data_IF_225794179201
#
_entry.id   IF_225794179201
#
_cell.length_a   1.000
_cell.length_b   1.000
_cell.length_c   1.000
_cell.angle_alpha   90.00
_cell.angle_beta   90.00
_cell.angle_gamma   90.00
#
_symmetry.space_group_name_H-M   'P 1'
#
loop_
_entity.id
_entity.type
_entity.pdbx_description
1 polymer ?
#
# COMPACT_ATOMS: atom_id res chain seq x y z
N UNK A 1 -1.14 -29.81 3.82
CA UNK A 1 -1.55 -28.27 4.28
C UNK A 1 -2.99 -28.44 4.00
N UNK A 2 -3.50 -28.00 5.03
CA UNK A 2 -5.64 -27.78 5.20
C UNK A 2 -6.01 -26.35 5.14
N UNK A 3 -6.25 -25.82 3.71
CA UNK A 3 -6.83 -24.54 3.26
C UNK A 3 -7.92 -24.58 3.85
N UNK A 4 -8.39 -23.45 5.15
CA UNK A 4 -9.80 -22.88 5.80
C UNK A 4 -9.89 -21.50 4.83
N UNK A 5 -11.16 -21.38 4.26
CA UNK A 5 -11.85 -20.46 3.72
C UNK A 5 -13.21 -19.71 4.85
N UNK A 6 -12.76 -18.91 5.53
CA UNK A 6 -13.74 -18.46 6.54
C UNK A 6 -14.43 -17.95 5.67
N UNK A 7 -16.15 -17.56 6.44
CA UNK A 7 -16.95 -16.77 5.78
C UNK A 7 -17.77 -15.89 6.36
N UNK A 8 -16.86 -15.81 7.79
CA UNK A 8 -17.01 -14.46 8.85
C UNK A 8 -16.07 -14.23 9.29
N UNK A 9 -16.30 -13.45 10.01
CA UNK A 9 -14.82 -12.55 11.18
C UNK A 9 -14.85 -13.90 11.80
N UNK A 10 -15.66 -14.30 12.84
CA UNK A 10 -15.85 -15.47 13.98
C UNK A 10 -14.75 -16.59 13.50
N UNK A 11 -15.16 -17.12 12.33
CA UNK A 11 -14.42 -18.10 11.50
C UNK A 11 -12.94 -18.21 11.22
N UNK A 12 -13.02 -16.38 11.13
CA UNK A 12 -11.27 -16.76 10.69
C UNK A 12 -10.42 -16.08 11.85
N UNK A 13 -11.27 -15.59 12.95
CA UNK A 13 -10.59 -15.28 14.33
C UNK A 13 -10.59 -17.15 14.86
N UNK A 14 -11.08 -17.74 14.88
CA UNK A 14 -11.23 -19.36 15.29
C UNK A 14 -9.93 -20.10 14.69
N UNK A 15 -9.60 -20.10 13.23
CA UNK A 15 -8.74 -20.54 12.60
C UNK A 15 -7.58 -19.86 13.07
N UNK A 16 -7.07 -18.53 12.92
CA UNK A 16 -5.92 -18.06 14.22
C UNK A 16 -6.21 -18.20 14.79
N UNK A 17 -6.72 -18.53 15.86
CA UNK A 17 -6.30 -19.20 17.35
C UNK A 17 -6.36 -20.40 17.37
N UNK A 18 -6.66 -21.33 15.92
CA UNK A 18 -5.87 -22.43 16.11
C UNK A 18 -4.65 -22.84 15.34
N UNK A 19 -3.83 -21.76 14.91
CA UNK A 19 -3.09 -21.77 14.79
C UNK A 19 -2.83 -22.18 12.78
N UNK A 20 -3.77 -21.39 12.19
CA UNK A 20 -3.56 -21.03 10.57
C UNK A 20 -3.22 -20.29 10.43
N UNK A 21 -2.33 -20.02 9.45
CA UNK A 21 -1.33 -19.55 8.70
C UNK A 21 -1.85 -18.71 7.67
N UNK A 22 -2.17 -17.41 7.72
CA UNK A 22 -2.87 -16.22 7.09
C UNK A 22 -1.81 -16.26 5.59
N UNK A 23 -2.63 -16.57 4.73
CA UNK A 23 -2.75 -16.27 3.31
C UNK A 23 -3.01 -15.64 2.28
N UNK A 24 -2.59 -14.97 1.30
CA UNK A 24 -2.83 -14.40 0.56
C UNK A 24 -3.52 -14.86 -0.82
N UNK A 25 -2.94 -14.39 -1.77
CA UNK A 25 -2.57 -15.35 -3.54
C UNK A 25 -1.43 -16.14 -3.47
N UNK A 26 -0.75 -16.68 -2.43
CA UNK A 26 0.19 -17.39 -2.29
C UNK A 26 1.83 -17.15 -3.38
N UNK A 27 1.69 -16.10 -3.90
CA UNK A 27 2.36 -15.40 -4.97
C UNK A 27 4.37 -15.57 -4.34
N UNK A 28 4.02 -15.30 -3.39
CA UNK A 28 5.30 -15.41 -2.06
C UNK A 28 5.89 -16.85 -1.56
N UNK A 29 4.80 -17.17 -0.45
CA UNK A 29 4.92 -17.95 0.36
C UNK A 29 4.68 -19.47 0.07
N UNK A 30 4.41 -19.71 -1.06
CA UNK A 30 4.56 -21.13 -2.03
C UNK A 30 6.09 -21.54 -2.01
N UNK A 31 6.92 -20.93 -2.58
CA UNK A 31 8.22 -21.01 -2.82
C UNK A 31 9.09 -21.13 -1.54
N UNK A 32 8.57 -20.35 -0.62
CA UNK A 32 8.71 -20.35 0.70
C UNK A 32 8.92 -21.81 1.28
N UNK A 33 7.36 -22.12 1.56
CA UNK A 33 7.10 -23.15 1.59
C UNK A 33 7.42 -24.80 1.44
N UNK A 34 7.99 -24.70 -0.04
CA UNK A 34 8.30 -25.75 -0.92
C UNK A 34 9.81 -25.75 -0.19
N UNK A 35 10.65 -24.82 -0.12
CA UNK A 35 12.05 -24.87 0.46
C UNK A 35 11.96 -25.29 2.47
N UNK A 36 10.70 -24.77 3.00
CA UNK A 36 11.05 -24.78 4.32
C UNK A 36 10.02 -25.46 5.24
N UNK A 37 8.95 -26.38 4.44
CA UNK A 37 7.90 -27.32 4.62
C UNK A 37 6.51 -26.53 4.87
N UNK A 38 5.36 -26.57 4.34
CA UNK A 38 4.61 -26.56 4.92
C UNK A 38 3.55 -26.57 5.93
N UNK A 39 2.68 -25.38 6.36
CA UNK A 39 2.24 -25.67 7.80
C UNK A 39 0.86 -26.95 7.76
N UNK A 40 0.64 -27.04 8.97
CA UNK A 40 -0.46 -27.82 8.94
C UNK A 40 -1.77 -27.36 8.04
N UNK A 41 -2.08 -25.94 8.76
CA UNK A 41 -3.14 -25.50 8.13
C UNK A 41 -2.88 -24.23 7.69
N UNK A 42 -3.22 -23.49 6.52
CA UNK A 42 -3.50 -21.89 6.06
C UNK A 42 -5.01 -21.53 5.77
N UNK A 43 -5.17 -20.33 5.84
CA UNK A 43 -5.95 -19.53 5.91
C UNK A 43 -5.91 -18.86 4.86
N UNK A 44 -7.15 -18.56 3.91
CA UNK A 44 -7.52 -17.26 3.08
C UNK A 44 -8.59 -16.88 3.08
N UNK A 45 -8.30 -15.28 3.42
CA UNK A 45 -9.84 -14.32 3.45
C UNK A 45 -10.56 -14.77 2.11
N UNK A 46 -10.18 -14.96 0.60
CA UNK A 46 -10.93 -15.09 -0.21
C UNK A 46 -12.50 -15.01 -0.40
N UNK A 47 -13.11 -15.74 0.79
CA UNK A 47 -14.33 -15.86 0.67
C UNK A 47 -15.10 -14.97 2.31
N UNK A 48 -14.38 -14.31 3.06
CA UNK A 48 -14.77 -13.24 3.60
C UNK A 48 -14.95 -11.44 3.04
N UNK A 49 -16.37 -11.67 3.00
CA UNK A 49 -17.14 -10.26 2.28
C UNK A 49 -16.10 -9.32 3.16
N UNK A 50 -15.83 -8.66 3.92
CA UNK A 50 -15.15 -7.85 4.72
C UNK A 50 -13.55 -7.48 4.29
N UNK A 51 -13.46 -8.59 3.50
CA UNK A 51 -11.94 -8.52 3.12
C UNK A 51 -11.80 -8.74 1.38
N UNK A 52 -12.93 -8.21 1.17
CA UNK A 52 -12.91 -7.68 -0.49
C UNK A 52 -13.87 -6.78 -0.72
N UNK A 53 -14.22 -6.12 -0.04
CA UNK A 53 -15.01 -5.16 -0.22
C UNK A 53 -14.14 -4.18 -1.25
N UNK A 54 -14.70 -3.46 -2.36
CA UNK A 54 -14.30 -2.58 -2.63
C UNK A 54 -14.89 -1.21 -2.97
N UNK A 55 -14.98 -0.24 -2.55
CA UNK A 55 -15.48 0.91 -2.29
C UNK A 55 -14.41 2.28 -2.40
N UNK A 56 -15.51 3.37 -2.81
CA UNK A 56 -14.98 4.74 -3.02
C UNK A 56 -14.50 4.79 -1.28
N UNK A 57 -12.69 5.04 -1.39
CA UNK A 57 -12.07 5.17 -0.01
C UNK A 57 -11.75 3.51 1.14
N UNK A 58 -12.20 2.82 0.72
CA UNK A 58 -12.36 1.55 1.21
C UNK A 58 -11.82 0.37 0.31
N UNK A 59 -10.54 -0.79 0.66
CA UNK A 59 -10.39 -1.52 0.02
C UNK A 59 -10.38 -2.65 0.63
N UNK A 60 -10.43 -4.15 0.35
CA UNK A 60 -10.58 -4.92 1.37
C UNK A 60 -8.85 -5.53 1.01
N UNK A 61 -8.41 -6.18 1.55
CA UNK A 61 -6.85 -7.03 1.99
C UNK A 61 -6.81 -8.08 1.23
N UNK A 62 -8.00 -8.78 0.75
CA UNK A 62 -7.82 -10.12 0.15
C UNK A 62 -7.96 -9.99 -1.19
N UNK A 63 -8.93 -8.76 -1.59
CA UNK A 63 -9.02 -8.22 -3.11
C UNK A 63 -7.71 -8.47 -3.91
N UNK A 64 -7.67 -8.84 -5.40
CA UNK A 64 -6.55 -9.13 -5.91
C UNK A 64 -6.04 -8.08 -6.72
N UNK A 65 -5.33 -7.51 -6.83
CA UNK A 65 -4.27 -6.40 -7.54
C UNK A 65 -4.74 -6.10 -9.07
N UNK A 66 -5.76 -6.76 -9.52
CA UNK A 66 -5.98 -6.78 -11.35
C UNK A 66 -7.38 -6.43 -10.79
N UNK A 67 -8.22 -6.52 -9.86
CA UNK A 67 -9.85 -5.59 -9.35
C UNK A 67 -9.16 -4.22 -8.76
N UNK A 68 -7.81 -3.52 -8.96
CA UNK A 68 -7.92 -2.30 -8.29
C UNK A 68 -8.21 -1.14 -9.66
N UNK A 69 -9.14 -0.81 -9.98
CA UNK A 69 -9.86 -0.19 -11.31
C UNK A 69 -9.91 0.94 -11.09
N UNK A 70 -10.86 1.48 -11.51
CA UNK A 70 -11.14 2.99 -11.95
C UNK A 70 -11.74 3.57 -10.80
N UNK A 71 -12.51 3.15 -9.88
CA UNK A 71 -12.74 3.55 -8.76
C UNK A 71 -11.59 4.14 -7.68
N UNK A 72 -10.54 3.47 -7.88
CA UNK A 72 -9.99 4.02 -6.95
C UNK A 72 -8.51 5.23 -7.02
N UNK A 73 -7.98 5.52 -6.17
CA UNK A 73 -6.88 6.85 -6.73
C UNK A 73 -6.18 6.51 -7.44
N UNK A 74 -5.51 7.20 -8.62
CA UNK A 74 -4.58 7.42 -9.63
C UNK A 74 -3.10 6.53 -8.73
N UNK A 75 -2.81 6.97 -7.68
CA UNK A 75 -1.54 6.13 -7.14
C UNK A 75 -1.82 4.65 -6.50
N UNK A 76 -3.08 4.50 -6.00
CA UNK A 76 -3.28 2.87 -5.81
C UNK A 76 -3.43 2.04 -7.32
N UNK A 77 -3.82 2.50 -7.88
CA UNK A 77 -4.31 1.90 -9.66
C UNK A 77 -2.85 1.76 -10.60
N UNK A 78 -2.47 2.78 -10.07
CA UNK A 78 -0.81 2.72 -11.22
C UNK A 78 0.06 1.86 -10.52
N UNK A 79 0.73 2.00 -9.01
CA UNK A 79 0.86 1.09 -8.10
C UNK A 79 0.52 -0.34 -9.23
N UNK A 80 -0.69 -0.65 -8.68
CA UNK A 80 -1.60 -2.13 -8.62
C UNK A 80 -0.63 -2.71 -10.14
N UNK A 81 -0.97 -1.94 -11.16
CA UNK A 81 -0.61 -2.06 -12.07
C UNK A 81 1.13 -2.59 -13.00
N UNK A 82 1.83 -1.76 -12.18
CA UNK A 82 2.93 -2.59 -12.33
C UNK A 82 3.93 -2.88 -11.20
N UNK A 83 2.86 -3.86 -10.54
CA UNK A 83 2.99 -5.40 -9.87
C UNK A 83 3.51 -6.77 -10.75
N UNK A 84 4.65 -7.32 -10.95
CA UNK A 84 4.95 -8.18 -11.28
C UNK A 84 4.27 -8.67 -12.77
N UNK A 85 3.68 -9.69 -13.20
CA UNK A 85 3.07 -9.97 -14.52
C UNK A 85 1.42 -9.92 -14.39
N UNK A 86 1.12 -10.14 -15.41
CA UNK A 86 -1.10 -10.41 -15.08
C UNK A 86 -1.62 -11.29 -14.52
N UNK A 87 -0.44 -12.61 -14.80
CA UNK A 87 -0.50 -13.31 -14.08
C UNK A 87 -0.55 -13.45 -12.07
N UNK A 88 0.50 -13.13 -11.65
CA UNK A 88 0.85 -12.20 -10.28
C UNK A 88 -0.15 -11.30 -10.24
N UNK A 89 -0.75 -10.24 -10.81
CA UNK A 89 -2.18 -9.87 -10.26
C UNK A 89 -3.27 -9.85 -10.01
N UNK A 90 -3.13 -11.26 -10.79
CA UNK A 90 -4.62 -12.14 -10.91
C UNK A 90 -4.91 -13.13 -9.22
N UNK A 91 -3.51 -13.43 -8.84
CA UNK A 91 -3.71 -13.52 -7.50
C UNK A 91 -2.76 -12.65 -6.55
N UNK A 92 -1.91 -11.90 -6.49
CA UNK A 92 -1.78 -11.52 -5.51
C UNK A 92 -2.83 -10.78 -5.07
N UNK A 93 -2.63 -10.21 -3.45
CA UNK A 93 -3.78 -9.53 -2.68
C UNK A 93 -3.16 -8.22 -2.48
N UNK A 94 -4.10 -6.94 -1.92
CA UNK A 94 -3.62 -6.29 -1.68
C UNK A 94 -2.87 -6.19 -0.40
N UNK A 95 -3.58 -6.84 0.95
CA UNK A 95 -2.78 -7.73 2.56
C UNK A 95 -1.85 -8.07 2.23
N UNK A 96 -1.21 -9.29 1.11
CA UNK A 96 -0.22 -10.01 0.84
C UNK A 96 0.78 -8.71 0.11
N UNK A 97 0.54 -7.77 -0.67
CA UNK A 97 1.29 -7.32 -1.03
C UNK A 97 1.78 -6.31 0.02
N UNK A 98 1.13 -5.55 1.06
CA UNK A 98 1.88 -4.49 2.12
C UNK A 98 2.63 -5.51 3.20
N UNK A 99 2.02 -6.47 3.16
CA UNK A 99 2.67 -7.50 4.67
C UNK A 99 3.34 -8.04 4.38
N UNK A 100 3.36 -8.75 3.06
CA UNK A 100 3.58 -10.17 2.62
C UNK A 100 5.38 -9.70 1.88
N UNK A 101 5.21 -9.11 0.93
CA UNK A 101 6.37 -8.87 -0.04
C UNK A 101 7.26 -7.73 0.48
N UNK A 102 8.56 -8.38 0.18
CA UNK A 102 9.70 -7.54 0.35
C UNK A 102 9.38 -6.07 -0.54
N UNK A 103 9.00 -6.37 -1.91
CA UNK A 103 8.70 -5.10 -2.37
C UNK A 103 7.79 -4.12 -1.87
N UNK A 104 6.69 -4.46 -1.29
CA UNK A 104 5.52 -3.78 -0.74
C UNK A 104 5.05 -2.77 -1.91
N UNK A 105 4.77 -3.39 -2.84
CA UNK A 105 4.57 -2.33 -4.00
C UNK A 105 2.93 -0.93 -3.76
N UNK A 106 2.56 -1.39 -2.55
CA UNK A 106 1.49 -0.44 -2.47
C UNK A 106 1.37 0.03 -1.14
N UNK A 107 2.65 -0.11 -0.46
CA UNK A 107 2.98 0.78 1.24
C UNK A 107 3.12 1.89 0.75
N UNK A 108 3.88 2.54 -0.57
CA UNK A 108 3.74 3.92 -1.17
C UNK A 108 2.65 4.44 -1.56
N UNK A 109 1.69 4.19 -2.20
CA UNK A 109 0.38 4.16 -2.18
C UNK A 109 -0.41 4.72 -0.97
N UNK A 110 -0.28 3.33 0.10
CA UNK A 110 -1.24 3.46 0.91
C UNK A 110 -0.49 4.36 2.05
N UNK A 111 0.63 4.91 2.15
CA UNK A 111 1.17 5.57 3.05
C UNK A 111 0.88 7.21 2.69
N UNK A 112 0.77 7.91 1.56
CA UNK A 112 0.34 8.76 0.53
C UNK A 112 -1.23 9.09 0.68
N UNK A 113 -1.70 8.34 0.97
CA UNK A 113 -3.07 8.07 1.01
C UNK A 113 -3.74 8.20 2.58
N UNK A 114 -2.70 8.44 3.32
CA UNK A 114 -3.00 8.20 5.10
C UNK A 114 -3.77 7.40 5.52
N UNK A 115 -3.90 6.01 4.68
CA UNK A 115 -4.59 5.23 4.54
C UNK A 115 -4.32 4.31 6.23
N UNK A 116 -5.63 4.09 6.92
CA UNK A 116 -5.39 3.31 7.98
C UNK A 116 -5.95 1.91 7.51
N UNK A 117 -5.38 0.97 8.72
CA UNK A 117 -5.88 -0.60 8.19
C UNK A 117 -6.72 -1.01 9.55
N UNK A 118 -8.08 -2.01 9.18
CA UNK A 118 -8.29 -2.50 9.87
C UNK A 118 -7.96 -3.96 10.04
N UNK A 119 -7.84 -4.51 11.20
CA UNK A 119 -6.70 -5.50 11.25
C UNK A 119 -7.22 -6.78 11.99
N UNK A 120 -7.42 -8.29 11.13
CA UNK A 120 -7.95 -9.10 12.18
C UNK A 120 -7.06 -9.49 13.54
N UNK A 121 -7.21 -9.67 14.53
CA UNK A 121 -6.68 -10.80 15.50
C UNK A 121 -7.38 -11.62 16.13
N UNK A 122 -6.66 -12.46 16.68
CA UNK A 122 -7.34 -13.89 17.38
C UNK A 122 -8.51 -13.82 18.18
N UNK A 123 -8.92 -12.27 19.12
CA UNK A 123 -10.16 -11.80 19.70
C UNK A 123 -10.18 -10.73 19.19
N UNK A 124 -9.88 -9.88 18.43
CA UNK A 124 -10.56 -9.01 17.71
C UNK A 124 -10.19 -8.39 16.75
N UNK A 125 -11.47 -7.23 16.18
CA UNK A 125 -10.80 -6.79 15.02
C UNK A 125 -10.74 -5.12 15.29
N UNK A 126 -9.62 -4.12 15.04
CA UNK A 126 -9.37 -2.99 15.19
C UNK A 126 -8.81 -2.11 14.26
N UNK A 127 -9.10 -0.85 14.24
CA UNK A 127 -8.45 0.05 13.74
C UNK A 127 -6.59 -0.02 13.47
N UNK A 128 -5.93 0.53 12.73
CA UNK A 128 -4.53 0.87 13.12
C UNK A 128 -3.81 1.33 12.21
N UNK A 129 -2.61 2.19 12.30
CA UNK A 129 -2.04 2.63 11.40
C UNK A 129 -0.96 1.24 10.53
N UNK A 130 -0.41 2.30 9.70
CA UNK A 130 0.22 1.11 8.51
C UNK A 130 1.77 0.85 9.59
N UNK A 131 2.38 1.57 10.07
CA UNK A 131 3.24 1.63 10.87
C UNK A 131 3.45 -0.23 11.83
N UNK A 132 1.95 0.33 12.58
CA UNK A 132 2.40 -0.95 13.75
C UNK A 132 1.64 -2.29 13.12
N UNK A 133 0.74 -1.88 11.59
CA UNK A 133 0.53 -3.32 10.78
C UNK A 133 1.97 -4.09 10.22
N UNK A 134 2.94 -2.81 9.60
CA UNK A 134 4.49 -3.94 9.59
C UNK A 134 5.20 -4.29 10.49
N UNK A 135 4.81 -3.66 11.36
CA UNK A 135 5.78 -4.07 12.59
C UNK A 135 5.32 -5.40 13.23
N UNK A 136 4.39 -5.73 13.80
CA UNK A 136 3.55 -7.02 14.05
C UNK A 136 3.00 -7.57 12.71
N UNK A 137 3.19 -7.72 11.47
CA UNK A 137 2.69 -8.53 10.50
C UNK A 137 0.99 -8.49 10.66
N UNK A 138 0.72 -7.46 10.95
CA UNK A 138 -0.75 -7.72 11.20
C UNK A 138 -1.77 -8.75 9.87
N UNK A 139 -2.53 -9.14 10.32
CA UNK A 139 -3.49 -9.83 8.98
C UNK A 139 -5.12 -8.43 8.97
N UNK A 140 -4.62 -7.68 7.49
CA UNK A 140 -5.13 -6.95 7.03
C UNK A 140 -6.62 -7.47 6.28
N UNK A 141 -7.66 -6.56 7.10
CA UNK A 141 -8.86 -7.08 6.54
C UNK A 141 -9.35 -6.07 5.37
N UNK A 142 -9.25 -4.82 5.75
CA UNK A 142 -9.48 -3.70 4.73
C UNK A 142 -8.50 -2.16 5.36
N UNK A 143 -8.40 -1.61 3.98
CA UNK A 143 -7.49 -0.45 4.03
C UNK A 143 -8.35 1.17 4.07
N UNK A 144 -8.82 1.97 4.97
CA UNK A 144 -9.32 2.85 4.87
C UNK A 144 -8.88 4.16 4.68
N UNK A 145 -8.82 5.44 3.47
CA UNK A 145 -8.48 6.58 3.56
C UNK A 145 -9.38 7.80 3.19
N UNK A 146 -8.68 8.72 2.75
CA UNK A 146 -9.92 10.22 2.21
C UNK A 146 -9.46 10.41 0.80
N UNK A 147 -9.84 10.05 0.26
CA UNK A 147 -9.67 10.48 -1.48
C UNK A 147 -9.04 11.70 -1.46
N UNK A 148 -8.07 11.70 -2.08
CA UNK A 148 -7.35 13.22 -2.23
C UNK A 148 -7.43 13.69 -3.65
N UNK A 149 -7.01 15.30 -3.42
CA UNK A 149 -7.80 16.18 -4.19
C UNK A 149 -6.90 15.66 -5.92
N UNK A 150 -6.03 15.14 -5.63
CA UNK A 150 -5.10 14.59 -6.57
C UNK A 150 -4.04 13.65 -6.19
N UNK A 151 -3.14 12.73 -6.53
CA UNK A 151 -2.29 11.76 -6.60
C UNK A 151 -1.67 11.50 -7.90
N UNK A 152 -0.28 11.03 -7.85
CA UNK A 152 0.67 10.96 -8.68
C UNK A 152 1.26 9.19 -8.12
N UNK A 153 1.92 8.46 -8.68
CA UNK A 153 2.57 7.65 -9.60
C UNK A 153 3.93 7.47 -10.43
N UNK A 154 5.20 7.28 -9.72
CA UNK A 154 6.37 6.82 -10.60
C UNK A 154 6.92 5.95 -10.22
N UNK A 155 7.19 5.09 -11.28
CA UNK A 155 8.02 3.58 -10.78
C UNK A 155 9.09 3.71 -12.25
N UNK A 156 10.27 3.73 -11.65
CA UNK A 156 11.68 3.43 -12.59
C UNK A 156 11.54 1.99 -13.21
N UNK A 157 12.11 1.93 -14.45
CA UNK A 157 12.50 0.69 -15.01
C UNK A 157 13.65 -0.10 -14.23
N UNK A 158 13.06 -1.41 -14.00
CA UNK A 158 14.32 -1.55 -13.54
C UNK A 158 15.42 -2.52 -14.54
N UNK A 159 16.55 -2.64 -13.87
CA UNK A 159 17.90 -3.29 -14.33
C UNK A 159 18.19 -4.53 -14.08
N UNK A 160 18.41 -5.12 -15.22
CA UNK A 160 18.37 -6.69 -15.29
C UNK A 160 19.42 -7.07 -14.36
N UNK A 161 18.71 -7.82 -13.36
CA UNK A 161 19.83 -8.12 -12.06
C UNK A 161 20.33 -6.79 -11.19
N UNK A 162 19.65 -5.62 -11.32
CA UNK A 162 20.07 -4.63 -10.60
C UNK A 162 18.87 -4.58 -9.15
N UNK A 163 19.59 -3.60 -8.29
CA UNK A 163 18.39 -3.22 -7.56
C UNK A 163 16.85 -2.94 -7.38
N UNK A 164 15.52 -3.15 -7.27
CA UNK A 164 14.60 -3.26 -7.05
C UNK A 164 14.57 -1.53 -7.61
N UNK A 165 13.55 -1.38 -8.60
CA UNK A 165 13.72 -0.06 -9.13
C UNK A 165 12.49 1.13 -8.01
N UNK A 166 13.31 2.21 -8.03
CA UNK A 166 12.78 3.76 -7.49
C UNK A 166 11.13 3.74 -7.74
N UNK A 167 10.67 3.77 -6.83
CA UNK A 167 9.51 4.13 -6.55
C UNK A 167 8.56 5.05 -5.99
N UNK A 168 8.03 6.69 -6.53
CA UNK A 168 7.59 7.78 -5.99
C UNK A 168 6.58 7.64 -5.99
N UNK A 169 5.49 7.79 -4.65
CA UNK A 169 3.95 8.21 -4.59
C UNK A 169 3.95 9.65 -3.69
N UNK A 170 2.96 10.00 -4.27
CA UNK A 170 2.86 11.20 -4.27
C UNK A 170 0.82 11.56 -3.91
N UNK A 171 0.25 12.66 -3.10
CA UNK A 171 -1.19 12.44 -2.88
C UNK A 171 -1.22 14.51 -2.47
N UNK A 172 -2.05 14.97 -2.62
CA UNK A 172 -2.36 16.47 -1.97
C UNK A 172 -3.80 16.27 -1.59
N UNK A 173 -3.71 16.27 -0.57
CA UNK A 173 -4.96 16.33 0.72
C UNK A 173 -5.73 17.40 0.40
N UNK A 174 -7.27 17.65 1.20
CA UNK A 174 -7.73 18.68 1.71
C UNK A 174 -7.35 19.04 2.92
N UNK A 175 -7.14 20.43 3.09
CA UNK A 175 -7.22 20.51 4.67
C UNK A 175 -7.92 20.12 5.51
N UNK A 176 -8.51 20.16 7.08
CA UNK A 176 -9.22 19.88 7.56
C UNK A 176 -10.01 20.92 7.84
N UNK A 177 -11.47 21.11 7.67
CA UNK A 177 -12.16 22.32 8.17
C UNK A 177 -11.90 23.59 7.12
N UNK A 178 -11.45 23.60 5.58
CA UNK A 178 -11.20 24.13 4.83
C UNK A 178 -9.87 25.17 5.62
N UNK A 179 -8.83 24.53 6.18
CA UNK A 179 -7.49 24.63 6.15
C UNK A 179 -6.47 24.29 4.97
N UNK A 180 -5.31 24.73 5.69
CA UNK A 180 -3.97 24.42 4.08
C UNK A 180 -4.04 22.93 3.91
N UNK A 181 -4.03 22.72 2.14
CA UNK A 181 -3.88 21.61 1.43
C UNK A 181 -2.75 21.04 2.09
N UNK A 182 -2.41 20.14 1.99
CA UNK A 182 -1.58 18.91 2.52
C UNK A 182 -0.81 17.56 1.46
N UNK A 183 0.47 18.45 1.18
CA UNK A 183 1.22 17.18 0.67
C UNK A 183 1.74 15.93 0.89
N UNK A 184 1.65 14.47 0.54
CA UNK A 184 2.22 13.12 1.31
C UNK A 184 2.81 12.43 0.42
N UNK A 185 4.22 12.55 0.67
CA UNK A 185 5.36 12.06 -0.27
C UNK A 185 5.94 10.72 0.21
N UNK A 186 5.82 9.49 -0.45
CA UNK A 186 6.32 8.49 0.16
C UNK A 186 7.23 7.95 -1.65
N UNK A 187 8.66 7.29 -0.52
CA UNK A 187 9.21 6.59 -1.98
C UNK A 187 10.11 5.46 -1.71
N UNK A 188 9.81 4.46 -2.20
CA UNK A 188 10.70 3.54 -2.12
C UNK A 188 11.83 3.12 -2.88
N UNK A 189 13.28 2.81 -2.17
CA UNK A 189 14.51 3.00 -3.29
C UNK A 189 15.24 1.78 -2.47
N UNK A 190 15.35 1.07 -3.26
CA UNK A 190 15.65 -0.78 -2.82
C UNK A 190 14.24 -1.19 -2.15
N UNK A 191 14.53 -1.65 -1.07
CA UNK A 191 13.69 -2.11 0.25
C UNK A 191 13.17 -1.43 0.76
N UNK A 192 13.78 -0.16 1.37
CA UNK A 192 13.09 0.74 1.91
C UNK A 192 12.73 2.25 1.69
N UNK A 193 11.43 2.24 2.62
CA UNK A 193 10.41 3.25 2.24
C UNK A 193 10.93 4.49 3.43
N UNK A 194 10.66 5.39 2.95
CA UNK A 194 10.64 6.99 3.47
C UNK A 194 9.24 7.22 2.95
N UNK A 195 8.50 8.12 4.16
CA UNK A 195 7.43 9.22 3.76
C UNK A 195 7.08 10.45 4.90
N UNK A 196 7.14 11.22 4.27
CA UNK A 196 6.76 12.43 4.93
C UNK A 196 5.33 13.35 3.81
N UNK A 197 5.42 14.13 4.73
CA UNK A 197 4.42 15.28 4.23
C UNK A 197 4.73 16.75 5.06
N UNK A 198 4.15 17.39 4.08
CA UNK A 198 4.59 19.20 4.05
C UNK A 198 3.17 19.59 3.50
N UNK A 199 2.58 20.66 4.42
CA UNK A 199 1.69 22.01 3.84
C UNK A 199 1.80 22.12 2.50
N UNK A 200 1.09 21.84 1.67
CA UNK A 200 0.55 22.49 0.00
C UNK A 200 0.27 23.95 -0.12
N UNK A 201 0.65 24.65 0.35
CA UNK A 201 0.16 26.24 -0.59
C UNK A 201 1.39 26.89 -0.65
N UNK A 202 1.23 27.72 -1.74
CA UNK A 202 2.13 28.15 -2.79
C UNK A 202 2.35 27.41 -4.46
N UNK A 203 3.58 27.45 -4.45
CA UNK A 203 4.02 27.18 -5.98
C UNK A 203 4.81 25.80 -6.01
N UNK A 204 4.95 25.25 -6.81
CA UNK A 204 5.92 23.99 -7.18
C UNK A 204 7.46 23.99 -5.84
N UNK A 205 8.28 25.16 -6.43
CA UNK A 205 9.71 25.26 -5.71
C UNK A 205 9.47 25.49 -4.24
N UNK A 206 8.40 26.09 -3.71
CA UNK A 206 8.12 26.66 -2.17
C UNK A 206 8.06 25.19 -1.20
N UNK A 207 7.09 24.51 -2.47
CA UNK A 207 7.07 22.89 -1.67
C UNK A 207 7.87 22.24 -1.70
N UNK A 208 8.67 21.92 -2.74
CA UNK A 208 9.98 21.65 -2.66
C UNK A 208 11.04 22.00 -1.46
N UNK A 209 11.04 23.34 -1.14
CA UNK A 209 11.84 23.59 -0.27
C UNK A 209 11.58 23.10 1.13
N UNK A 210 9.99 23.01 1.26
CA UNK A 210 9.23 22.60 2.76
C UNK A 210 9.92 20.68 2.77
N UNK A 211 9.68 19.99 1.56
CA UNK A 211 10.14 18.44 1.83
C UNK A 211 11.49 18.90 1.86
N UNK A 212 12.28 19.32 1.67
CA UNK A 212 14.02 19.01 1.46
C UNK A 212 14.03 19.17 2.95
N UNK A 213 13.36 19.74 4.16
CA UNK A 213 13.66 19.29 4.93
C UNK A 213 12.95 18.46 6.26
N UNK A 214 12.71 17.66 5.30
CA UNK A 214 11.74 15.98 5.75
C UNK A 214 12.90 15.42 5.62
N UNK A 215 12.20 13.95 6.14
CA UNK A 215 12.88 12.21 5.70
C UNK A 215 12.86 12.27 4.33
N UNK A 216 12.46 12.57 3.66
CA UNK A 216 12.00 12.33 1.81
C UNK A 216 13.30 13.17 1.31
N UNK A 217 13.93 14.27 1.83
CA UNK A 217 14.75 15.55 1.51
C UNK A 217 16.05 14.36 1.77
N UNK A 218 16.32 13.40 2.37
CA UNK A 218 17.34 12.79 2.70
C UNK A 218 17.75 11.96 1.49
N UNK A 219 16.94 12.36 0.96
CA UNK A 219 17.45 10.63 -0.04
C UNK A 219 18.24 11.19 -1.70
N UNK A 220 19.22 10.19 -1.98
CA UNK A 220 20.28 10.49 -2.95
C UNK A 220 19.76 11.09 -4.29
N UNK A 221 20.57 12.15 -4.61
CA UNK A 221 19.95 13.03 -5.55
C UNK A 221 19.42 13.00 -7.09
N UNK A 222 19.98 11.16 -7.24
CA UNK A 222 18.65 11.06 -8.53
C UNK A 222 17.25 10.47 -8.07
N UNK A 223 17.34 10.13 -7.04
CA UNK A 223 15.78 9.81 -6.13
C UNK A 223 15.06 10.91 -6.27
N UNK A 224 16.07 12.08 -5.34
CA UNK A 224 15.74 13.67 -5.46
C UNK A 224 14.74 13.86 -6.64
N UNK A 225 15.20 13.83 -7.42
CA UNK A 225 14.99 14.47 -9.15
C UNK A 225 13.65 13.76 -9.48
N UNK A 226 13.37 12.45 -9.38
CA UNK A 226 12.19 12.20 -9.42
C UNK A 226 11.24 12.38 -8.83
N UNK A 227 11.60 12.71 -7.29
CA UNK A 227 10.55 13.24 -6.28
C UNK A 227 10.15 14.82 -6.85
N UNK A 228 11.21 15.61 -7.28
CA UNK A 228 11.02 16.64 -7.94
C UNK A 228 9.88 17.33 -8.74
N UNK A 229 10.24 16.34 -9.78
CA UNK A 229 9.50 16.04 -11.61
C UNK A 229 7.77 16.23 -10.47
N UNK A 230 7.64 14.33 -9.92
CA UNK A 230 6.56 13.83 -9.60
C UNK A 230 5.50 15.27 -8.54
N UNK A 231 6.40 15.08 -7.79
CA UNK A 231 6.06 16.90 -6.96
C UNK A 231 5.12 17.99 -7.70
N UNK A 232 6.16 18.84 -8.63
CA UNK A 232 5.65 19.55 -9.32
C UNK A 232 4.56 19.46 -10.12
N UNK A 233 4.17 18.04 -10.47
CA UNK A 233 2.97 17.93 -11.86
C UNK A 233 1.85 17.53 -10.81
N UNK A 234 2.11 16.92 -9.56
CA UNK A 234 0.80 17.00 -8.60
C UNK A 234 0.49 18.03 -7.97
N UNK A 235 1.16 19.29 -7.81
CA UNK A 235 0.76 20.23 -7.18
C UNK A 235 0.15 21.21 -8.12
N UNK A 236 0.80 20.97 -9.16
CA UNK A 236 0.62 22.03 -10.36
C UNK A 236 -1.42 21.93 -10.81
N UNK A 237 -1.23 20.28 -10.88
CA UNK A 237 -2.69 19.73 -11.51
C UNK A 237 -3.56 20.14 -10.09
N UNK A 238 -3.02 20.12 -8.66
CA UNK A 238 -4.10 20.42 -7.84
C UNK A 238 -3.97 21.75 -7.42
N UNK A 239 -3.35 22.85 -8.27
CA UNK A 239 -4.16 24.11 -8.49
C UNK A 239 -5.06 24.63 -9.69
N UNK A 240 -4.99 23.81 -10.17
CA UNK A 240 -6.39 23.60 -11.40
C UNK A 240 -7.48 22.87 -11.59
N UNK A 241 -7.61 22.27 -10.59
CA UNK A 241 -8.58 21.19 -9.85
C UNK A 241 -9.83 21.75 -8.89
#
# INVERSE_FOLDING_TARGET
>A
VLLRLPTSVSEAQRYLAEGAVPIGGATLVWATWQRDGFPEQAMSLRNLPEANVVEPELLGGAVVLNEIGDRMPEVLRRAAATVGTGAVRRTATVGGNIVGSSLRCLLPPALVLDARATVLETDRVRETDLAEVLAKRHLILSLRWRDPIVSGYRKLDAEAGGAPPLVVACAVHPGDGGGPRHLRVAVRDGHEVVSDGVVCEGDAPQVLDALRTTAVGTLPSAAWDVVSEKVTDVVARAANG
#
